data_IF_265221541043
#
_entry.id   IF_265221541043
#
_cell.length_a   1.000
_cell.length_b   1.000
_cell.length_c   1.000
_cell.angle_alpha   90.00
_cell.angle_beta   90.00
_cell.angle_gamma   90.00
#
_symmetry.space_group_name_H-M   'P 1'
#
loop_
_entity.id
_entity.type
_entity.pdbx_description
1 polymer ?
#
# COMPACT_ATOMS: atom_id res chain seq x y z
N UNK A 1 -1.26 -6.94 -6.83
CA UNK A 1 -1.26 -5.63 -6.76
C UNK A 1 -2.61 -5.10 -6.65
N UNK A 2 -3.78 -5.77 -6.10
CA UNK A 2 -4.88 -5.04 -5.89
C UNK A 2 -5.00 -5.24 -4.39
N UNK A 3 -4.57 -5.72 -3.53
CA UNK A 3 -4.92 -5.36 -2.14
C UNK A 3 -4.01 -3.92 -1.99
N UNK A 4 -2.62 -3.74 -2.54
CA UNK A 4 -2.17 -2.27 -2.36
C UNK A 4 -3.15 -1.16 -3.14
N UNK A 5 -3.59 -1.14 -3.93
CA UNK A 5 -4.63 -0.38 -4.35
C UNK A 5 -5.78 -0.55 -3.16
N UNK A 6 -7.02 -1.15 -3.22
CA UNK A 6 -7.56 -1.78 -1.91
C UNK A 6 -7.53 -0.84 -0.82
N UNK A 7 -5.86 -1.02 -0.41
CA UNK A 7 -5.33 -0.01 1.07
C UNK A 7 -4.96 1.77 0.56
N UNK A 8 -4.80 1.52 -1.09
CA UNK A 8 -4.82 3.09 -1.01
C UNK A 8 -6.10 4.06 -1.64
N UNK A 9 -7.45 3.20 -2.32
CA UNK A 9 -8.49 3.95 -2.03
C UNK A 9 -9.06 4.04 -0.32
N UNK A 10 -9.13 3.27 0.13
CA UNK A 10 -9.92 2.81 1.91
C UNK A 10 -8.59 4.30 2.44
N UNK A 11 -6.89 4.35 2.18
CA UNK A 11 -7.06 5.26 2.93
C UNK A 11 -7.30 6.53 1.95
N UNK A 12 -7.50 7.16 1.12
CA UNK A 12 -7.86 8.10 0.30
C UNK A 12 -9.42 8.67 0.37
N UNK A 13 -10.47 7.29 0.80
CA UNK A 13 -12.17 7.84 1.04
C UNK A 13 -11.61 8.32 2.79
N UNK A 14 -11.38 7.72 3.55
CA UNK A 14 -11.16 7.77 4.69
C UNK A 14 -10.60 8.90 5.51
N UNK A 15 -9.25 9.75 4.78
CA UNK A 15 -8.81 11.13 4.69
C UNK A 15 -9.80 12.03 3.90
N UNK A 16 -10.27 11.93 3.33
CA UNK A 16 -11.83 12.82 2.77
C UNK A 16 -12.88 12.54 3.31
N UNK A 17 -12.93 11.65 4.24
CA UNK A 17 -14.15 11.92 5.46
C UNK A 17 -13.91 12.03 6.74
N UNK A 18 -12.80 12.22 7.02
CA UNK A 18 -12.34 12.61 8.39
C UNK A 18 -12.75 12.99 9.25
N UNK A 19 -13.26 12.87 10.36
CA UNK A 19 -14.08 13.47 11.67
C UNK A 19 -13.65 14.24 12.42
N UNK A 20 -11.81 13.58 12.72
CA UNK A 20 -10.66 14.22 13.74
C UNK A 20 -9.26 14.17 13.54
N UNK A 21 -8.44 14.11 14.11
CA UNK A 21 -6.98 14.08 14.03
C UNK A 21 -6.91 12.43 13.96
N UNK A 22 -7.80 11.78 14.93
CA UNK A 22 -7.34 10.51 14.69
C UNK A 22 -7.39 9.35 13.57
N UNK A 23 -8.84 9.31 12.76
CA UNK A 23 -8.87 9.51 11.80
C UNK A 23 -7.84 10.05 10.80
N UNK A 24 -7.49 10.80 10.67
CA UNK A 24 -6.41 11.30 9.89
C UNK A 24 -4.86 10.13 10.04
N UNK A 25 -4.59 9.97 11.20
CA UNK A 25 -3.74 9.27 11.88
C UNK A 25 -3.98 7.56 11.07
N UNK A 26 -5.03 7.17 11.33
CA UNK A 26 -5.48 6.05 10.98
C UNK A 26 -4.99 5.63 9.58
N UNK A 27 -5.56 6.36 8.62
CA UNK A 27 -5.87 6.01 7.60
C UNK A 27 -4.39 7.02 6.79
N UNK A 28 -3.24 7.84 7.56
CA UNK A 28 -2.21 7.68 7.09
C UNK A 28 -1.51 6.73 7.36
N UNK A 29 -1.72 6.11 8.40
CA UNK A 29 -0.82 4.62 8.83
C UNK A 29 -0.94 3.70 7.25
N UNK A 30 -2.93 3.54 7.15
CA UNK A 30 -3.28 2.72 6.28
C UNK A 30 -1.98 2.87 4.61
N UNK A 31 -2.27 4.11 4.08
CA UNK A 31 -1.64 4.56 3.21
C UNK A 31 0.22 4.34 3.41
N UNK A 32 0.34 4.77 4.42
CA UNK A 32 1.93 4.35 4.34
C UNK A 32 2.28 2.60 4.37
N UNK A 33 1.40 1.73 4.99
CA UNK A 33 1.52 0.35 4.87
C UNK A 33 1.33 0.29 3.52
N UNK A 34 0.52 0.69 2.83
CA UNK A 34 0.02 0.07 1.44
C UNK A 34 1.75 0.21 0.41
N UNK A 35 1.80 1.41 0.43
CA UNK A 35 3.51 1.59 0.04
C UNK A 35 4.49 1.28 0.09
N UNK A 36 4.69 0.90 1.54
CA UNK A 36 5.78 -0.26 1.56
C UNK A 36 5.74 -1.49 1.20
N UNK A 37 3.99 -2.24 1.45
CA UNK A 37 4.07 -3.43 0.60
C UNK A 37 4.58 -3.55 -0.76
N UNK A 38 3.67 -2.44 -1.57
CA UNK A 38 4.14 -2.34 -3.06
C UNK A 38 5.81 -2.24 -3.49
N UNK A 39 6.51 -1.52 -2.55
CA UNK A 39 7.78 -1.39 -2.98
C UNK A 39 8.26 -2.70 -2.60
N UNK A 40 7.94 -3.61 -1.00
CA UNK A 40 8.79 -4.79 -1.42
C UNK A 40 8.10 -5.68 -2.13
N UNK A 41 6.87 -5.56 -2.66
CA UNK A 41 6.23 -6.76 -3.61
C UNK A 41 7.08 -6.66 -4.87
N UNK A 42 7.44 -5.31 -5.47
CA UNK A 42 7.78 -4.73 -6.52
C UNK A 42 9.16 -5.48 -6.47
N UNK A 43 10.40 -4.95 -5.53
CA UNK A 43 11.58 -5.26 -5.19
C UNK A 43 11.60 -7.21 -5.70
N UNK A 44 10.88 -7.82 -5.00
CA UNK A 44 10.96 -9.57 -4.46
C UNK A 44 10.20 -10.07 -6.28
N UNK A 45 9.53 -9.27 -6.59
CA UNK A 45 9.34 -9.70 -8.20
C UNK A 45 10.72 -9.20 -8.85
N UNK A 46 11.11 -8.11 -9.21
CA UNK A 46 12.06 -7.53 -9.65
C UNK A 46 13.57 -8.88 -9.48
N UNK A 47 13.98 -9.09 -8.24
CA UNK A 47 14.53 -10.37 -7.62
C UNK A 47 14.07 -11.63 -8.48
N UNK A 48 13.42 -12.02 -8.45
CA UNK A 48 12.76 -13.15 -9.03
C UNK A 48 12.88 -13.03 -10.37
N UNK A 49 12.56 -12.46 -11.32
CA UNK A 49 13.49 -12.52 -12.97
C UNK A 49 14.64 -12.13 -13.37
N UNK A 50 15.20 -11.50 -12.11
CA UNK A 50 16.69 -11.36 -12.08
C UNK A 50 17.05 -12.77 -11.77
N UNK A 51 16.51 -13.44 -11.18
CA UNK A 51 17.15 -14.68 -10.53
C UNK A 51 16.94 -16.00 -11.62
N UNK A 52 16.19 -15.88 -12.89
CA UNK A 52 14.99 -16.54 -13.95
C UNK A 52 14.40 -17.08 -13.37
N UNK A 53 13.71 -17.50 -12.21
CA UNK A 53 12.88 -17.83 -11.70
C UNK A 53 11.35 -17.62 -11.36
N UNK A 54 10.93 -16.75 -12.58
CA UNK A 54 9.70 -16.15 -13.01
C UNK A 54 8.96 -16.98 -13.89
N UNK A 55 8.64 -17.87 -13.27
CA UNK A 55 7.28 -18.95 -14.15
C UNK A 55 6.00 -17.97 -14.46
#
# INVERSE_FOLDING_TARGET
MELVKAMLELADDGDAEREDAGCGVLYGMIRDAGYKIRKRAEAEKAAHMQKGNWR
#
